data_IF_374380696051
#
_entry.id   IF_374380696051
#
_cell.length_a   1.000
_cell.length_b   1.000
_cell.length_c   1.000
_cell.angle_alpha   90.00
_cell.angle_beta   90.00
_cell.angle_gamma   90.00
#
_symmetry.space_group_name_H-M   'P 1'
#
loop_
_entity.id
_entity.type
_entity.pdbx_description
1 polymer ?
#
# COMPACT_ATOMS: atom_id res chain seq x y z
N UNK A 1 11.50 -27.19 25.13
CA UNK A 1 11.66 -25.98 25.84
C UNK A 1 10.78 -25.11 26.53
N UNK A 2 11.51 -24.81 27.50
CA UNK A 2 10.55 -23.38 28.59
C UNK A 2 9.97 -22.61 27.10
N UNK A 3 8.69 -21.83 27.52
CA UNK A 3 8.35 -20.90 26.54
C UNK A 3 7.64 -19.87 27.45
N UNK A 4 7.70 -18.69 27.29
CA UNK A 4 6.44 -17.55 27.72
C UNK A 4 7.14 -17.20 29.21
N UNK A 5 8.38 -17.22 29.43
CA UNK A 5 9.19 -17.03 30.64
C UNK A 5 9.41 -15.47 30.82
N UNK A 6 9.12 -14.58 30.12
CA UNK A 6 9.28 -12.53 30.44
C UNK A 6 7.86 -12.12 30.55
N UNK A 7 7.66 -11.01 32.13
CA UNK A 7 7.02 -10.36 32.09
C UNK A 7 7.03 -9.20 31.48
N UNK A 8 6.09 -8.85 31.12
CA UNK A 8 6.31 -6.90 30.85
C UNK A 8 6.87 -6.28 32.02
N UNK A 9 6.21 -6.77 33.14
CA UNK A 9 7.06 -5.82 34.42
C UNK A 9 8.93 -6.13 34.08
N UNK A 10 9.24 -7.13 33.92
CA UNK A 10 10.67 -7.76 33.82
C UNK A 10 11.26 -6.76 32.68
N UNK A 11 10.33 -6.99 31.52
CA UNK A 11 10.77 -5.84 30.43
C UNK A 11 11.29 -4.67 30.65
N UNK A 12 10.12 -4.21 31.34
CA UNK A 12 10.38 -2.65 31.58
C UNK A 12 10.87 -2.26 32.60
N UNK A 13 11.53 -3.10 33.61
CA UNK A 13 12.58 -2.58 34.81
C UNK A 13 13.19 -2.60 33.94
N UNK A 14 14.10 -3.56 33.01
CA UNK A 14 15.30 -3.94 32.68
C UNK A 14 16.38 -2.22 32.52
N UNK A 15 17.36 -2.37 32.81
CA UNK A 15 18.46 -1.60 32.57
C UNK A 15 19.34 -1.71 31.25
N UNK A 16 19.49 -0.48 31.23
CA UNK A 16 21.05 -0.80 30.17
C UNK A 16 22.18 -1.36 31.27
N UNK A 17 23.13 -1.97 30.78
CA UNK A 17 24.35 -2.18 31.24
C UNK A 17 25.72 -1.69 30.63
N UNK A 18 26.90 -2.34 31.24
CA UNK A 18 28.17 -2.18 30.06
C UNK A 18 28.51 -2.64 29.08
N UNK A 19 27.42 -3.91 28.58
CA UNK A 19 27.79 -5.06 27.44
C UNK A 19 26.10 -4.79 27.25
N UNK A 20 25.96 -5.06 26.21
CA UNK A 20 24.29 -5.41 25.50
C UNK A 20 24.19 -7.35 26.18
N UNK A 21 23.22 -7.27 26.64
CA UNK A 21 22.61 -8.23 27.21
C UNK A 21 20.93 -9.00 26.96
N UNK A 22 21.08 -9.94 26.57
CA UNK A 22 19.93 -10.79 26.33
C UNK A 22 18.54 -11.41 27.78
N UNK A 23 17.90 -10.97 27.42
CA UNK A 23 16.54 -12.09 28.65
C UNK A 23 15.70 -13.05 27.55
N UNK A 24 15.96 -13.82 27.78
CA UNK A 24 15.23 -15.29 26.85
C UNK A 24 13.57 -15.21 26.79
N UNK A 25 12.83 -15.27 26.40
CA UNK A 25 11.63 -15.52 26.74
C UNK A 25 11.34 -17.10 26.04
N UNK A 26 11.74 -18.07 26.06
CA UNK A 26 11.90 -19.29 25.05
C UNK A 26 11.26 -19.16 23.76
N UNK A 27 11.74 -20.73 23.34
CA UNK A 27 11.30 -20.61 21.64
C UNK A 27 12.74 -20.03 20.62
N UNK A 28 13.40 -19.60 20.71
CA UNK A 28 14.36 -18.39 20.19
C UNK A 28 14.41 -17.49 20.40
N UNK A 29 12.96 -16.90 21.16
CA UNK A 29 12.64 -15.48 21.08
C UNK A 29 13.79 -14.69 22.56
N UNK A 30 14.42 -13.77 22.19
CA UNK A 30 14.52 -12.46 23.22
C UNK A 30 14.90 -11.35 23.08
N UNK A 31 14.32 -10.72 24.13
CA UNK A 31 15.00 -9.70 24.51
C UNK A 31 16.70 -9.07 24.41
N UNK A 32 16.91 -8.38 23.20
CA UNK A 32 18.14 -8.14 23.58
C UNK A 32 18.10 -5.84 23.97
N UNK A 33 19.17 -5.99 24.97
CA UNK A 33 18.82 -4.93 26.11
C UNK A 33 20.35 -4.32 25.49
N UNK A 34 20.35 -3.20 25.11
CA UNK A 34 21.70 -2.57 24.22
C UNK A 34 22.26 -2.02 25.50
N UNK A 35 23.36 -1.16 25.08
CA UNK A 35 24.06 -0.67 26.08
C UNK A 35 23.67 1.22 26.69
N UNK A 36 22.59 1.21 25.48
CA UNK A 36 22.14 2.95 25.04
C UNK A 36 20.39 2.45 25.65
N UNK A 37 20.35 1.63 26.37
CA UNK A 37 19.19 1.50 26.38
C UNK A 37 17.86 1.11 26.07
N UNK A 38 18.21 0.62 24.40
CA UNK A 38 17.59 -0.24 23.59
C UNK A 38 16.87 -1.59 23.91
N UNK A 39 15.95 -1.97 23.57
CA UNK A 39 15.60 -2.65 24.14
C UNK A 39 14.66 -3.57 22.85
N UNK A 40 15.53 -4.25 21.79
CA UNK A 40 14.96 -5.20 20.10
C UNK A 40 14.86 -6.79 20.75
N UNK A 41 13.65 -6.91 20.28
CA UNK A 41 12.83 -8.15 19.93
C UNK A 41 13.59 -8.78 18.73
N UNK A 42 14.60 -9.91 19.61
CA UNK A 42 14.86 -11.29 18.22
C UNK A 42 14.59 -12.39 18.61
N UNK A 43 14.46 -13.18 17.20
CA UNK A 43 14.13 -14.90 17.06
C UNK A 43 15.53 -15.06 16.82
N UNK A 44 16.47 -15.97 17.51
CA UNK A 44 17.41 -16.81 16.78
C UNK A 44 16.54 -18.16 16.22
N UNK A 45 16.88 -18.67 15.32
CA UNK A 45 16.18 -20.10 14.52
C UNK A 45 17.51 -20.57 13.78
N UNK A 46 17.15 -21.97 13.45
CA UNK A 46 18.06 -22.74 12.04
C UNK A 46 16.85 -22.82 11.30
N UNK A 47 17.77 -22.71 10.28
CA UNK A 47 17.14 -23.07 8.70
C UNK A 47 17.90 -23.74 7.42
N UNK A 48 17.81 -25.14 7.40
CA UNK A 48 18.87 -25.98 6.52
C UNK A 48 20.29 -25.84 7.26
N UNK A 49 20.09 -26.52 8.46
CA UNK A 49 21.29 -26.48 9.25
C UNK A 49 22.01 -25.21 9.56
N UNK A 50 21.78 -23.96 9.25
CA UNK A 50 22.16 -22.36 9.06
C UNK A 50 21.85 -21.58 10.47
N UNK A 51 22.61 -21.58 11.61
CA UNK A 51 21.98 -20.43 12.07
C UNK A 51 21.18 -18.85 11.47
N UNK A 52 20.34 -18.54 12.04
CA UNK A 52 19.97 -17.16 11.73
C UNK A 52 18.83 -16.37 12.54
N UNK A 53 19.07 -15.19 12.81
CA UNK A 53 18.29 -14.26 13.69
C UNK A 53 17.46 -13.44 12.67
N UNK A 54 16.44 -13.13 13.21
CA UNK A 54 15.25 -12.58 12.75
C UNK A 54 15.19 -11.01 13.74
N UNK A 55 14.86 -10.16 13.22
CA UNK A 55 14.50 -8.94 14.01
C UNK A 55 13.11 -9.06 13.96
N UNK A 56 12.68 -8.68 14.79
CA UNK A 56 11.18 -8.60 15.29
C UNK A 56 10.65 -7.28 15.00
N UNK A 57 11.33 -6.45 16.13
CA UNK A 57 10.92 -4.77 16.90
C UNK A 57 11.63 -4.38 17.82
N UNK A 58 11.01 -3.35 17.95
CA UNK A 58 11.79 -2.22 19.28
C UNK A 58 10.93 -2.24 19.80
N UNK A 59 10.53 -2.73 21.52
CA UNK A 59 10.08 -2.61 22.54
C UNK A 59 10.15 -0.83 23.39
N UNK A 60 9.00 -0.09 23.34
CA UNK A 60 7.87 -0.50 23.66
C UNK A 60 6.87 -0.58 21.94
N UNK A 61 7.33 0.07 21.35
CA UNK A 61 6.55 -0.41 20.06
C UNK A 61 5.79 -1.27 19.51
N UNK A 62 6.76 -2.50 20.16
CA UNK A 62 6.47 -3.67 19.58
C UNK A 62 6.48 -4.53 21.56
N UNK A 63 5.11 -4.91 22.16
CA UNK A 63 4.73 -5.37 23.03
C UNK A 63 5.16 -6.63 23.55
N UNK A 64 5.25 -7.67 24.64
CA UNK A 64 5.48 -8.74 24.62
C UNK A 64 4.27 -10.32 23.68
N UNK A 65 3.05 -9.68 23.75
CA UNK A 65 2.10 -10.15 23.21
C UNK A 65 2.82 -10.46 21.82
N UNK A 66 2.66 -9.44 21.47
CA UNK A 66 3.02 -9.05 19.45
C UNK A 66 4.36 -9.73 18.96
N UNK A 67 5.33 -9.35 20.40
CA UNK A 67 6.87 -10.09 19.93
C UNK A 67 6.45 -12.20 20.20
N UNK A 68 5.66 -12.50 20.67
CA UNK A 68 5.28 -13.76 20.82
C UNK A 68 4.71 -14.18 19.34
N UNK A 69 3.56 -13.55 19.07
CA UNK A 69 3.30 -13.71 18.00
C UNK A 69 4.09 -13.46 17.26
N UNK A 70 4.75 -12.62 16.91
CA UNK A 70 5.53 -12.51 15.68
C UNK A 70 6.56 -13.99 15.39
N UNK A 71 6.78 -14.05 16.85
CA UNK A 71 7.61 -15.71 17.02
C UNK A 71 7.15 -16.77 16.61
N UNK A 72 5.87 -17.02 16.65
CA UNK A 72 4.68 -18.15 16.28
C UNK A 72 4.65 -18.09 14.90
N UNK A 73 4.41 -16.63 14.05
CA UNK A 73 4.33 -17.12 12.46
C UNK A 73 5.69 -17.02 11.79
N UNK A 74 6.76 -16.49 12.86
CA UNK A 74 8.20 -16.97 11.89
C UNK A 74 8.79 -17.82 11.87
N UNK A 75 8.09 -18.93 13.25
CA UNK A 75 8.35 -20.58 13.12
C UNK A 75 7.32 -20.85 12.02
N UNK A 76 6.04 -20.89 11.85
CA UNK A 76 5.42 -21.50 10.81
C UNK A 76 6.02 -21.38 9.66
N UNK A 77 7.01 -20.08 9.10
CA UNK A 77 7.47 -19.72 7.78
C UNK A 77 9.10 -20.75 7.76
N UNK A 78 9.75 -20.90 9.20
CA UNK A 78 10.75 -21.83 9.05
C UNK A 78 10.34 -23.35 8.75
N UNK A 79 9.34 -23.33 9.68
CA UNK A 79 8.74 -24.90 9.24
C UNK A 79 8.52 -25.25 7.46
N UNK A 80 8.30 -24.35 7.10
CA UNK A 80 7.95 -24.05 5.46
C UNK A 80 9.49 -24.20 4.61
N UNK A 81 10.40 -24.15 5.36
CA UNK A 81 11.64 -23.66 4.83
C UNK A 81 12.05 -22.58 4.25
N UNK A 82 11.13 -21.60 4.52
CA UNK A 82 11.03 -20.08 4.34
C UNK A 82 12.12 -19.20 5.25
N UNK A 83 13.00 -18.31 4.83
CA UNK A 83 13.43 -17.52 5.73
C UNK A 83 12.83 -16.31 6.10
N UNK A 84 12.26 -16.19 7.36
CA UNK A 84 11.55 -14.69 7.80
C UNK A 84 11.67 -13.60 7.33
N UNK A 85 13.50 -13.36 7.64
CA UNK A 85 13.74 -12.49 7.14
C UNK A 85 13.70 -11.87 5.31
N UNK A 86 13.95 -12.72 4.68
CA UNK A 86 14.13 -12.32 3.34
C UNK A 86 12.34 -12.36 3.05
N UNK A 87 11.50 -12.89 3.25
CA UNK A 87 10.02 -12.88 3.39
C UNK A 87 9.59 -11.58 3.48
N UNK A 88 9.91 -11.30 5.18
CA UNK A 88 9.81 -9.75 5.28
C UNK A 88 10.07 -8.75 4.43
N UNK A 89 11.52 -8.64 3.64
CA UNK A 89 12.27 -8.17 2.74
C UNK A 89 11.20 -7.78 1.73
N UNK A 90 10.72 -9.44 1.00
CA UNK A 90 9.69 -9.72 -0.01
C UNK A 90 8.40 -9.02 -0.01
N UNK A 91 8.00 -9.20 1.08
CA UNK A 91 6.66 -8.62 1.38
C UNK A 91 6.92 -6.85 0.89
N UNK A 92 7.74 -6.44 2.16
CA UNK A 92 8.23 -4.84 1.87
C UNK A 92 8.48 -4.57 0.54
N UNK A 93 8.81 -5.11 -0.26
CA UNK A 93 9.38 -4.63 -2.21
C UNK A 93 7.89 -4.63 -2.32
N UNK A 94 7.26 -5.94 -1.88
CA UNK A 94 6.25 -5.62 -2.93
C UNK A 94 4.92 -4.97 -3.19
N UNK A 95 4.52 -4.47 -1.51
CA UNK A 95 3.98 -3.36 -0.77
C UNK A 95 4.35 -1.75 -1.41
N UNK A 96 5.24 -1.86 -1.40
CA UNK A 96 6.28 -0.18 -2.44
C UNK A 96 6.12 -0.32 -3.59
N UNK A 97 6.19 -1.10 -4.19
CA UNK A 97 5.69 -1.87 -6.00
C UNK A 97 4.49 -1.20 -6.06
N UNK A 98 3.31 -1.90 -5.57
CA UNK A 98 2.05 -2.01 -5.56
C UNK A 98 1.92 -0.51 -5.25
N UNK A 99 2.39 -0.20 -3.92
CA UNK A 99 2.04 1.56 -3.38
C UNK A 99 2.52 2.12 -4.65
N UNK A 100 3.84 1.89 -5.26
CA UNK A 100 3.77 3.10 -6.74
C UNK A 100 3.35 2.88 -8.04
N UNK A 101 2.92 2.16 -7.87
CA UNK A 101 2.10 1.77 -8.92
C UNK A 101 0.27 2.03 -9.05
N UNK A 102 -0.11 2.20 -7.50
CA UNK A 102 -1.27 2.91 -7.45
C UNK A 102 -0.91 4.63 -7.60
N UNK A 103 0.30 4.48 -6.90
CA UNK A 103 0.63 6.66 -7.32
C UNK A 103 0.76 6.63 -8.59
N UNK A 104 1.40 5.98 -9.96
CA UNK A 104 1.27 6.55 -10.75
C UNK A 104 -0.31 6.00 -11.40
N UNK A 105 -0.92 4.95 -11.43
CA UNK A 105 -2.45 4.91 -11.87
C UNK A 105 -3.24 6.19 -11.64
N UNK A 106 -3.53 6.52 -9.95
CA UNK A 106 -3.80 7.99 -9.40
C UNK A 106 -2.92 8.69 -10.68
N UNK A 107 -1.35 9.41 -10.93
CA UNK A 107 -1.14 10.46 -11.96
C UNK A 107 -1.89 10.23 -13.16
N UNK A 108 -2.25 9.29 -13.84
CA UNK A 108 -2.81 9.29 -14.84
C UNK A 108 -4.31 8.63 -14.89
N UNK A 109 -4.99 8.96 -13.97
CA UNK A 109 -6.23 8.89 -13.58
C UNK A 109 -6.73 9.88 -14.88
N UNK A 110 -8.09 9.05 -15.40
CA UNK A 110 -9.07 9.77 -15.97
C UNK A 110 -9.70 11.44 -15.39
N UNK A 111 -9.83 11.55 -14.00
CA UNK A 111 -10.00 12.69 -13.33
C UNK A 111 -8.89 13.84 -14.04
N UNK A 112 -7.85 13.42 -13.11
CA UNK A 112 -6.72 13.94 -13.65
C UNK A 112 -6.79 14.82 -14.82
N UNK A 113 -6.21 13.90 -16.09
CA UNK A 113 -6.51 14.43 -17.24
C UNK A 113 -7.68 15.24 -17.54
N UNK A 114 -8.93 14.54 -17.39
CA UNK A 114 -9.80 15.48 -17.92
C UNK A 114 -9.73 16.75 -17.40
N UNK A 115 -9.07 16.84 -15.96
CA UNK A 115 -9.60 18.17 -14.95
C UNK A 115 -8.18 19.15 -15.53
N UNK A 116 -7.14 18.73 -16.02
CA UNK A 116 -6.38 19.22 -16.63
C UNK A 116 -6.59 19.64 -18.45
N UNK A 117 -6.89 19.22 -19.03
CA UNK A 117 -7.70 19.73 -20.50
C UNK A 117 -8.56 20.29 -20.44
N UNK A 118 -9.50 20.21 -19.22
CA UNK A 118 -10.73 21.89 -18.53
C UNK A 118 -9.86 23.03 -18.47
N UNK A 119 -8.88 22.71 -18.10
CA UNK A 119 -7.89 23.76 -17.53
C UNK A 119 -7.38 24.44 -18.63
N UNK A 120 -6.90 23.83 -19.23
CA UNK A 120 -5.95 24.40 -20.91
C UNK A 120 -7.18 24.53 -21.85
N UNK A 121 -8.49 24.14 -21.78
CA UNK A 121 -9.24 24.37 -22.69
C UNK A 121 -10.10 25.52 -22.01
N UNK A 122 -10.16 26.09 -21.31
CA UNK A 122 -10.66 27.61 -20.19
C UNK A 122 -10.42 28.73 -21.41
N UNK A 123 -9.38 29.00 -21.82
CA UNK A 123 -9.32 30.22 -22.48
C UNK A 123 -9.58 30.49 -23.70
N UNK A 124 -10.12 29.12 -24.06
CA UNK A 124 -10.50 28.73 -25.77
C UNK A 124 -11.80 28.49 -25.95
N UNK A 125 -12.35 29.05 -24.75
CA UNK A 125 -13.94 28.81 -24.84
C UNK A 125 -14.54 30.09 -24.20
N UNK A 126 -15.99 30.39 -24.75
CA UNK A 126 -16.66 31.53 -23.98
C UNK A 126 -17.23 30.67 -22.68
N UNK A 127 -17.03 31.55 -21.56
CA UNK A 127 -17.79 31.08 -20.34
C UNK A 127 -18.92 29.68 -20.63
N UNK A 128 -20.45 30.39 -20.95
CA UNK A 128 -21.25 29.13 -21.26
C UNK A 128 -21.15 28.06 -22.18
N UNK A 129 -19.79 28.19 -22.93
CA UNK A 129 -19.59 27.17 -23.68
C UNK A 129 -18.74 25.99 -23.00
N UNK A 130 -17.94 26.56 -21.91
CA UNK A 130 -16.98 25.94 -21.63
C UNK A 130 -17.69 25.29 -19.81
N UNK A 131 -18.75 25.76 -19.44
CA UNK A 131 -19.54 25.67 -18.34
C UNK A 131 -20.39 23.87 -19.04
N UNK A 132 -20.96 24.22 -20.46
CA UNK A 132 -22.00 22.85 -21.18
C UNK A 132 -21.02 21.63 -21.06
N UNK A 133 -18.84 22.17 -21.87
CA UNK A 133 -18.29 21.25 -22.00
C UNK A 133 -18.42 20.41 -20.24
N UNK A 134 -17.66 21.54 -19.44
CA UNK A 134 -17.96 20.76 -17.73
C UNK A 134 -18.62 20.03 -17.63
N UNK A 135 -19.83 20.73 -17.81
CA UNK A 135 -21.44 19.75 -17.15
C UNK A 135 -21.60 18.17 -17.50
N UNK A 136 -21.25 18.25 -19.22
CA UNK A 136 -21.16 17.35 -20.08
C UNK A 136 -20.29 16.12 -19.51
N UNK A 137 -19.01 16.55 -19.40
CA UNK A 137 -17.83 15.81 -19.07
C UNK A 137 -18.32 15.11 -17.44
N UNK A 138 -18.59 15.77 -16.63
CA UNK A 138 -18.78 15.54 -15.46
C UNK A 138 -20.20 14.68 -15.56
N UNK A 139 -21.42 14.94 -16.00
CA UNK A 139 -22.34 14.35 -15.81
C UNK A 139 -22.00 12.90 -16.65
N UNK A 140 -21.38 12.48 -17.64
CA UNK A 140 -21.35 11.45 -18.22
C UNK A 140 -20.60 10.60 -18.30
N UNK A 141 -19.27 11.50 -18.28
CA UNK A 141 -17.79 10.56 -18.36
C UNK A 141 -17.22 10.01 -16.64
N UNK A 142 -16.93 11.39 -15.67
CA UNK A 142 -16.44 11.39 -14.74
C UNK A 142 -16.96 10.05 -13.51
N UNK A 143 -18.57 9.44 -13.83
CA UNK A 143 -18.90 8.58 -12.71
C UNK A 143 -18.10 7.63 -13.32
N UNK A 144 -18.01 7.30 -14.51
CA UNK A 144 -17.16 5.91 -14.90
C UNK A 144 -16.21 5.85 -14.82
N UNK A 145 -15.35 6.97 -15.38
CA UNK A 145 -14.07 6.94 -15.69
C UNK A 145 -13.11 7.40 -14.98
N UNK A 146 -13.56 8.16 -14.38
CA UNK A 146 -12.46 8.88 -13.17
C UNK A 146 -11.49 8.35 -12.13
N UNK A 147 -12.21 7.30 -11.64
CA UNK A 147 -11.14 6.06 -11.22
C UNK A 147 -10.10 5.35 -11.66
N UNK A 148 -10.51 5.51 -13.36
CA UNK A 148 -9.46 4.61 -14.17
C UNK A 148 -8.60 5.04 -14.60
N UNK A 149 -6.75 4.73 -15.01
CA UNK A 149 -6.31 5.22 -15.81
C UNK A 149 -6.17 5.39 -16.51
N UNK A 150 -5.15 6.51 -17.28
CA UNK A 150 -5.84 6.46 -18.82
C UNK A 150 -5.94 5.75 -19.93
N UNK A 151 -4.75 4.56 -19.61
CA UNK A 151 -4.40 3.68 -20.63
C UNK A 151 -5.40 2.39 -20.62
N UNK A 152 -6.21 2.37 -18.89
CA UNK A 152 -6.49 1.28 -19.06
C UNK A 152 -8.39 1.49 -19.31
N UNK A 153 -8.68 2.60 -20.03
CA UNK A 153 -9.95 3.37 -20.56
C UNK A 153 -10.08 2.85 -22.62
N UNK A 154 -10.64 1.74 -22.49
CA UNK A 154 -10.66 1.45 -23.90
C UNK A 154 -12.32 1.30 -23.99
N UNK A 155 -12.12 0.44 -25.68
CA UNK A 155 -13.73 0.24 -26.28
C UNK A 155 -15.13 -0.35 -25.04
N UNK A 156 -14.46 -1.02 -23.97
CA UNK A 156 -15.24 -1.45 -23.09
C UNK A 156 -16.30 -0.23 -22.16
N UNK A 157 -15.46 0.25 -21.94
CA UNK A 157 -15.83 1.12 -20.92
C UNK A 157 -16.40 2.28 -21.13
N UNK A 158 -15.65 2.96 -22.59
CA UNK A 158 -16.71 3.81 -23.31
C UNK A 158 -17.99 3.79 -24.00
N UNK A 159 -18.22 2.11 -24.80
CA UNK A 159 -19.37 1.83 -25.51
C UNK A 159 -20.67 1.98 -24.40
N UNK A 160 -20.49 1.00 -22.94
CA UNK A 160 -21.37 1.43 -22.08
C UNK A 160 -22.16 3.11 -22.12
N UNK A 161 -21.03 4.08 -22.31
CA UNK A 161 -21.26 5.47 -21.58
C UNK A 161 -22.27 6.13 -22.90
N UNK A 162 -21.62 5.60 -24.38
CA UNK A 162 -21.97 6.46 -25.35
C UNK A 162 -23.45 5.99 -25.75
N UNK A 163 -23.74 4.32 -24.96
CA UNK A 163 -24.68 4.14 -25.65
C UNK A 163 -25.90 4.86 -24.54
N UNK A 164 -25.66 5.13 -23.14
CA UNK A 164 -26.42 5.76 -21.78
C UNK A 164 -26.42 7.04 -23.16
N UNK A 165 -25.78 7.55 -23.39
CA UNK A 165 -25.85 9.25 -23.64
C UNK A 165 -26.86 9.25 -24.78
N UNK A 166 -27.57 8.15 -26.06
CA UNK A 166 -28.79 8.05 -26.45
C UNK A 166 -29.75 8.05 -26.05
N UNK A 167 -30.12 7.82 -25.16
CA UNK A 167 -31.34 8.11 -23.94
C UNK A 167 -31.20 9.66 -23.77
N UNK A 168 -30.57 10.40 -24.10
CA UNK A 168 -30.32 12.45 -23.52
C UNK A 168 -30.26 12.81 -25.04
N UNK A 169 -30.51 11.95 -26.11
CA UNK A 169 -30.51 12.87 -27.42
C UNK A 169 -29.31 12.52 -28.39
N UNK A 170 -29.67 12.27 -29.45
CA UNK A 170 -28.13 11.94 -30.79
C UNK A 170 -27.04 13.01 -30.38
N UNK A 171 -27.31 14.35 -30.42
CA UNK A 171 -26.12 15.03 -29.97
C UNK A 171 -25.20 14.89 -28.84
N UNK A 172 -26.15 13.93 -27.77
CA UNK A 172 -25.19 14.12 -26.25
C UNK A 172 -24.13 13.20 -26.81
N UNK A 173 -24.44 12.32 -27.32
CA UNK A 173 -23.67 11.31 -27.51
C UNK A 173 -22.24 11.86 -28.84
N UNK A 174 -23.19 12.68 -29.55
CA UNK A 174 -21.70 12.73 -30.63
C UNK A 174 -20.45 13.89 -29.82
N UNK A 175 -21.51 14.84 -28.47
CA UNK A 175 -20.53 15.56 -28.12
C UNK A 175 -20.07 14.73 -27.43
N UNK A 176 -19.84 13.78 -26.22
CA UNK A 176 -19.32 12.91 -25.11
C UNK A 176 -17.91 12.43 -26.07
N UNK A 177 -17.98 11.93 -27.03
CA UNK A 177 -17.30 11.65 -28.01
C UNK A 177 -16.57 12.45 -28.68
N UNK A 178 -16.63 13.84 -28.59
CA UNK A 178 -15.38 14.78 -29.33
C UNK A 178 -15.37 15.16 -28.13
N UNK A 179 -15.44 15.33 -26.73
CA UNK A 179 -14.65 15.10 -25.50
C UNK A 179 -13.71 14.49 -25.28
N UNK A 180 -14.56 13.29 -25.16
CA UNK A 180 -13.23 11.67 -25.08
C UNK A 180 -12.13 11.85 -26.33
N UNK A 181 -11.86 12.54 -27.58
CA UNK A 181 -11.35 12.46 -28.28
C UNK A 181 -10.41 13.32 -28.18
N UNK A 182 -10.61 14.66 -27.63
CA UNK A 182 -10.20 15.77 -27.29
C UNK A 182 -9.22 15.41 -25.82
N UNK A 183 -9.84 14.91 -25.17
CA UNK A 183 -9.37 14.12 -23.46
C UNK A 183 -7.88 13.32 -23.90
N UNK A 184 -7.90 12.57 -25.14
CA UNK A 184 -7.31 11.56 -25.17
C UNK A 184 -6.09 11.95 -26.51
N UNK A 185 -6.12 13.00 -26.95
CA UNK A 185 -4.96 13.48 -27.60
C UNK A 185 -4.36 14.45 -26.67
#
# INVERSE_FOLDING_TARGET
MPKDLLTDAKIRTAKPADAAYKLGDGGGLFLLVTETGSKLWRLKFRLGGKEGLFSIGTYPAVGLAEARAARDAAKELIKQGINPSHHRKDERQKNIAEAEARKRAMKSSFAKVSAAYLADAKPHYTEGSYRTKESRIRKFLSPKLDALAINEIGPNEIRPILLACKEHGAWAGIHVKGDLSAIFE
#
